data_IF_574658792339
#
_entry.id   IF_574658792339
#
_cell.length_a   1.000
_cell.length_b   1.000
_cell.length_c   1.000
_cell.angle_alpha   90.00
_cell.angle_beta   90.00
_cell.angle_gamma   90.00
#
_symmetry.space_group_name_H-M   'P 1'
#
loop_
_entity.id
_entity.type
_entity.pdbx_description
1 polymer ?
#
# COMPACT_ATOMS: atom_id res chain seq x y z
N UNK A 1 -31.07 -14.29 36.95
CA UNK A 1 -30.02 -14.96 35.85
C UNK A 1 -29.77 -14.78 34.66
N UNK A 2 -28.70 -13.88 35.00
CA UNK A 2 -27.93 -13.81 33.44
C UNK A 2 -27.47 -14.74 32.71
N UNK A 3 -27.99 -15.12 31.70
CA UNK A 3 -27.69 -15.33 30.30
C UNK A 3 -26.35 -15.26 29.71
N UNK A 4 -24.90 -15.50 30.52
CA UNK A 4 -23.63 -15.23 29.63
C UNK A 4 -23.39 -16.21 28.44
N UNK A 5 -24.18 -16.06 27.29
CA UNK A 5 -24.04 -16.44 26.37
C UNK A 5 -22.00 -15.75 25.65
N UNK A 6 -21.45 -15.61 26.52
CA UNK A 6 -20.09 -15.41 26.29
C UNK A 6 -19.29 -16.59 25.12
N UNK A 7 -19.42 -16.05 23.37
CA UNK A 7 -19.27 -16.70 22.54
C UNK A 7 -17.75 -16.48 22.71
N UNK A 8 -16.91 -17.37 22.69
CA UNK A 8 -15.49 -17.32 22.50
C UNK A 8 -15.15 -16.26 21.26
N UNK A 9 -14.09 -15.46 21.68
CA UNK A 9 -13.73 -14.46 20.54
C UNK A 9 -12.64 -15.37 19.76
N UNK A 10 -13.74 -15.87 18.51
CA UNK A 10 -13.08 -16.42 17.57
C UNK A 10 -12.07 -15.61 16.67
N UNK A 11 -11.31 -14.36 17.08
CA UNK A 11 -10.59 -13.56 16.48
C UNK A 11 -9.30 -13.73 16.82
N UNK A 12 -8.01 -14.72 15.89
CA UNK A 12 -7.21 -14.48 16.64
C UNK A 12 -6.16 -12.97 16.68
N UNK A 13 -5.35 -12.78 17.49
CA UNK A 13 -5.11 -11.39 17.98
C UNK A 13 -4.17 -11.30 16.26
N UNK A 14 -4.70 -9.64 16.18
CA UNK A 14 -3.74 -9.42 15.20
C UNK A 14 -2.98 -8.52 15.91
N UNK A 15 -1.62 -8.68 15.05
CA UNK A 15 -0.11 -8.12 15.45
C UNK A 15 -0.23 -6.79 14.63
N UNK A 16 -0.43 -5.66 14.80
CA UNK A 16 0.21 -4.43 14.19
C UNK A 16 1.47 -4.29 15.13
N UNK A 17 2.49 -3.84 14.38
CA UNK A 17 3.80 -3.88 15.08
C UNK A 17 4.85 -3.29 14.67
N UNK A 18 5.49 -1.87 15.59
CA UNK A 18 6.05 -0.96 14.95
C UNK A 18 7.50 -1.36 15.91
N UNK A 19 8.61 -1.15 15.31
CA UNK A 19 9.87 -1.71 16.38
C UNK A 19 10.27 -0.11 16.17
N UNK A 20 10.39 0.71 16.90
CA UNK A 20 11.18 2.28 16.80
C UNK A 20 12.65 1.62 16.56
N UNK A 21 12.91 2.66 15.98
CA UNK A 21 14.65 3.01 15.85
C UNK A 21 15.25 3.42 16.95
N UNK A 22 16.37 3.52 17.65
CA UNK A 22 16.98 3.99 18.77
C UNK A 22 17.66 4.99 17.96
N UNK A 23 16.85 6.69 18.32
CA UNK A 23 17.26 7.92 17.63
C UNK A 23 16.45 8.37 16.53
N UNK A 24 15.20 7.98 16.56
CA UNK A 24 14.03 8.48 15.74
C UNK A 24 13.87 10.10 15.42
N UNK A 25 13.25 10.55 14.76
CA UNK A 25 13.36 11.99 14.66
C UNK A 25 11.81 12.02 15.10
N UNK A 26 11.54 13.06 16.04
CA UNK A 26 9.69 13.21 16.09
C UNK A 26 8.45 13.55 14.92
N UNK A 27 8.69 13.75 13.80
CA UNK A 27 8.02 13.96 12.42
C UNK A 27 8.15 12.43 12.20
N UNK A 28 9.38 11.42 11.92
CA UNK A 28 8.92 10.38 11.53
C UNK A 28 7.89 9.52 12.62
N UNK A 29 8.28 9.82 13.78
CA UNK A 29 7.35 8.95 14.78
C UNK A 29 6.14 9.23 14.53
N UNK A 30 5.66 10.62 14.55
CA UNK A 30 4.31 11.12 14.11
C UNK A 30 3.58 10.62 13.80
N UNK A 31 3.97 10.25 11.71
CA UNK A 31 3.53 9.51 10.53
C UNK A 31 3.33 8.08 10.67
N UNK A 32 4.22 7.64 11.45
CA UNK A 32 4.35 5.70 12.09
C UNK A 32 3.22 5.75 12.80
N UNK A 33 3.13 6.52 13.90
CA UNK A 33 2.06 6.38 14.43
C UNK A 33 0.10 6.40 14.59
N UNK A 34 0.08 7.24 12.97
CA UNK A 34 -0.87 6.99 12.68
C UNK A 34 -1.06 6.45 11.86
N UNK A 35 -0.24 5.77 10.83
CA UNK A 35 -0.34 4.72 10.08
C UNK A 35 -0.60 3.35 10.94
N UNK A 36 0.20 3.49 11.88
CA UNK A 36 -0.13 1.74 13.03
C UNK A 36 -0.93 2.09 13.40
N UNK A 37 -2.03 3.25 14.15
CA UNK A 37 -3.25 2.91 14.52
C UNK A 37 -4.65 3.25 13.51
N UNK A 38 -4.11 3.24 11.81
CA UNK A 38 -4.95 2.96 10.81
C UNK A 38 -4.37 1.12 10.89
N UNK A 39 -3.80 0.42 10.82
CA UNK A 39 -3.30 -0.58 10.64
C UNK A 39 -3.84 -1.57 11.63
N UNK A 40 -3.92 -1.00 13.08
CA UNK A 40 -4.48 -1.67 13.89
C UNK A 40 -6.01 -1.97 13.87
N UNK A 41 -6.99 -0.87 13.05
CA UNK A 41 -8.21 -0.53 13.96
C UNK A 41 -8.69 -1.24 12.40
N UNK A 42 -8.18 -1.56 11.41
CA UNK A 42 -8.79 -2.73 10.31
C UNK A 42 -8.80 -3.59 10.50
N UNK A 43 -10.46 -4.63 10.46
CA UNK A 43 -10.70 -5.50 11.25
C UNK A 43 -11.44 -6.94 10.48
N UNK A 44 -12.08 -6.44 9.25
CA UNK A 44 -12.98 -7.17 8.13
C UNK A 44 -11.97 -8.19 7.49
N UNK A 45 -10.68 -8.64 7.83
CA UNK A 45 -9.85 -9.68 7.03
C UNK A 45 -9.20 -10.93 7.77
N UNK A 46 -9.88 -12.04 6.92
CA UNK A 46 -8.93 -13.73 7.16
C UNK A 46 -7.30 -13.41 7.40
N UNK A 47 -7.33 -13.91 8.78
CA UNK A 47 -6.27 -13.44 9.11
C UNK A 47 -4.82 -14.19 8.62
N UNK A 48 -4.88 -15.39 8.25
CA UNK A 48 -3.68 -15.68 7.66
C UNK A 48 -3.01 -15.80 6.25
N UNK A 49 -3.58 -14.74 5.54
CA UNK A 49 -2.97 -14.52 4.03
C UNK A 49 -2.74 -13.84 3.76
N UNK A 50 -2.95 -12.59 4.70
CA UNK A 50 -2.47 -10.70 4.12
C UNK A 50 -1.61 -10.18 5.20
N UNK A 51 -0.51 -9.66 4.14
CA UNK A 51 0.59 -8.64 4.96
C UNK A 51 0.07 -7.37 4.09
N UNK A 52 0.28 -6.13 5.14
CA UNK A 52 -0.34 -5.09 5.21
C UNK A 52 1.70 -4.51 5.48
N UNK A 53 1.89 -3.58 5.18
CA UNK A 53 3.07 -2.95 5.11
C UNK A 53 3.82 -1.46 4.79
N UNK A 54 4.12 -0.74 5.50
CA UNK A 54 4.59 0.21 5.59
C UNK A 54 6.05 0.90 4.81
N UNK A 55 5.90 1.24 3.59
CA UNK A 55 7.39 1.74 2.41
C UNK A 55 7.10 3.36 2.81
N UNK A 56 8.39 3.84 3.34
CA UNK A 56 8.72 5.00 3.64
C UNK A 56 10.28 5.88 2.88
N UNK A 57 9.93 6.60 2.22
CA UNK A 57 11.19 7.30 1.48
C UNK A 57 11.97 7.62 2.81
N UNK A 58 13.70 6.74 2.43
CA UNK A 58 14.59 7.32 3.33
C UNK A 58 15.80 8.13 2.33
N UNK A 59 16.98 8.91 2.89
CA UNK A 59 17.89 9.28 2.22
C UNK A 59 18.94 8.28 2.66
N UNK A 60 19.89 7.88 1.44
CA UNK A 60 20.92 7.60 1.85
C UNK A 60 22.18 8.84 2.43
N UNK A 61 23.12 7.97 2.96
CA UNK A 61 24.54 9.22 3.14
C UNK A 61 24.93 9.92 2.03
N UNK A 62 24.63 9.13 0.78
CA UNK A 62 25.26 9.77 -0.48
C UNK A 62 24.06 10.65 -1.25
N UNK A 63 22.94 10.72 -0.43
CA UNK A 63 21.65 11.67 -0.83
C UNK A 63 20.92 11.11 -1.63
N UNK A 64 20.70 9.75 -1.99
CA UNK A 64 20.17 9.00 -2.85
C UNK A 64 18.83 8.95 -1.92
N UNK A 65 17.75 8.88 -3.28
CA UNK A 65 16.50 8.31 -2.40
C UNK A 65 15.96 7.23 -2.62
N UNK A 66 15.03 6.88 -1.45
CA UNK A 66 15.22 5.09 -1.35
C UNK A 66 13.98 4.88 -0.71
N UNK A 67 13.09 3.78 -1.35
CA UNK A 67 11.82 3.54 -0.28
C UNK A 67 12.34 2.00 0.80
N UNK A 68 12.08 2.08 1.74
CA UNK A 68 12.79 1.31 3.05
C UNK A 68 11.47 0.78 3.81
N UNK A 69 10.72 -0.82 3.83
CA UNK A 69 9.99 -1.01 4.83
C UNK A 69 10.67 -0.81 6.00
N UNK A 70 11.94 -0.77 5.97
CA UNK A 70 12.26 -1.31 7.36
C UNK A 70 12.41 -0.32 8.61
N UNK A 71 12.14 -0.75 10.12
CA UNK A 71 11.85 -0.16 11.13
C UNK A 71 10.18 0.67 10.95
N UNK A 72 9.75 0.26 9.98
CA UNK A 72 8.35 1.06 9.68
C UNK A 72 6.66 -0.04 10.26
N UNK A 73 5.87 0.95 10.78
CA UNK A 73 4.82 0.11 10.62
C UNK A 73 4.29 -0.97 9.90
N UNK A 74 3.55 -2.60 10.06
CA UNK A 74 3.43 -3.27 9.35
C UNK A 74 2.04 -4.26 10.21
N UNK A 75 1.00 -4.65 9.86
CA UNK A 75 0.29 -5.47 10.64
C UNK A 75 0.53 -7.11 9.34
N UNK A 76 0.46 -8.13 10.25
CA UNK A 76 0.30 -9.34 10.13
C UNK A 76 -0.50 -10.08 11.25
N UNK A 77 -1.06 -11.49 10.54
CA UNK A 77 -1.59 -12.43 11.66
C UNK A 77 -0.16 -13.00 12.45
N UNK A 78 -0.55 -12.91 14.00
CA UNK A 78 0.63 -13.95 14.08
C UNK A 78 0.48 -14.99 14.27
N UNK A 79 -0.61 -16.25 13.42
CA UNK A 79 -0.31 -17.10 13.21
C UNK A 79 0.09 -17.64 11.95
N UNK A 80 0.68 -16.56 11.07
CA UNK A 80 1.19 -16.78 9.87
C UNK A 80 3.14 -16.65 10.24
N UNK A 81 3.66 -17.32 10.46
CA UNK A 81 4.95 -17.41 10.63
C UNK A 81 5.41 -16.95 9.52
N UNK A 82 5.53 -17.63 8.74
CA UNK A 82 6.32 -17.31 7.20
C UNK A 82 6.23 -15.88 6.58
N UNK A 83 5.05 -15.27 7.07
CA UNK A 83 4.74 -13.84 6.61
C UNK A 83 5.61 -12.70 7.38
N UNK A 84 5.94 -13.48 8.80
CA UNK A 84 5.86 -12.37 9.79
C UNK A 84 7.82 -12.57 9.68
N UNK A 85 8.16 -14.56 9.67
CA UNK A 85 9.62 -14.34 10.02
C UNK A 85 10.20 -14.58 8.23
N UNK A 86 9.79 -14.46 7.59
CA UNK A 86 10.35 -15.06 6.19
C UNK A 86 10.14 -13.70 5.12
N UNK A 87 8.86 -13.37 4.83
CA UNK A 87 8.47 -12.27 3.99
C UNK A 87 8.79 -11.05 4.43
N UNK A 88 8.19 -10.80 5.51
CA UNK A 88 8.74 -9.57 6.13
C UNK A 88 10.64 -9.18 6.44
N UNK A 89 10.53 -10.41 7.37
CA UNK A 89 12.45 -10.06 7.08
C UNK A 89 12.76 -9.87 6.17
N UNK A 90 12.77 -10.96 4.69
CA UNK A 90 13.05 -10.19 3.67
C UNK A 90 12.26 -8.74 2.70
N UNK A 91 11.21 -8.48 3.05
CA UNK A 91 11.70 -7.12 2.68
C UNK A 91 12.51 -5.88 3.20
N UNK A 92 12.54 -6.07 4.69
CA UNK A 92 13.63 -5.50 5.19
C UNK A 92 15.06 -5.39 5.24
N UNK A 93 14.91 -6.19 4.16
CA UNK A 93 16.61 -6.29 3.17
C UNK A 93 16.30 -5.57 2.24
N UNK A 94 15.78 -5.32 1.12
CA UNK A 94 15.57 -4.51 0.26
C UNK A 94 15.36 -2.94 0.24
N UNK A 95 15.21 -2.30 -1.24
CA UNK A 95 15.43 -0.97 -0.92
C UNK A 95 14.54 -0.86 -2.37
N UNK A 96 13.47 0.31 -2.63
CA UNK A 96 13.11 0.10 -3.92
C UNK A 96 13.75 1.69 -4.63
N UNK A 97 14.31 2.11 -5.54
CA UNK A 97 14.85 3.66 -5.91
C UNK A 97 13.53 4.31 -6.22
N UNK A 98 13.55 5.57 -5.50
CA UNK A 98 12.72 6.70 -6.15
C UNK A 98 14.10 7.48 -6.93
N UNK A 99 14.58 7.33 -7.91
CA UNK A 99 14.43 8.01 -9.00
C UNK A 99 14.34 8.64 -10.11
N UNK A 100 14.34 9.73 -10.83
CA UNK A 100 13.82 9.94 -12.59
C UNK A 100 14.57 8.87 -13.18
N UNK A 101 13.80 7.88 -14.08
CA UNK A 101 14.29 7.15 -15.19
C UNK A 101 15.82 7.24 -15.46
N UNK A 102 16.69 6.20 -15.15
CA UNK A 102 18.02 6.09 -15.79
C UNK A 102 18.91 5.86 -15.03
N UNK A 103 18.99 6.12 -13.69
CA UNK A 103 19.64 5.97 -12.67
C UNK A 103 19.99 4.39 -11.72
N UNK A 104 20.82 3.06 -12.75
CA UNK A 104 20.91 1.77 -12.69
C UNK A 104 21.89 1.90 -10.95
N UNK A 105 20.95 1.81 -10.02
CA UNK A 105 21.85 1.33 -8.72
C UNK A 105 22.62 -0.30 -8.80
N UNK A 106 24.23 -0.72 -8.96
CA UNK A 106 24.25 -1.97 -8.72
C UNK A 106 24.68 -2.13 -7.10
N UNK A 107 23.32 -2.02 -6.41
CA UNK A 107 23.07 -2.75 -5.52
C UNK A 107 22.40 -3.93 -5.38
N UNK A 108 22.81 -5.35 -5.26
CA UNK A 108 21.44 -6.39 -5.67
C UNK A 108 20.83 -6.34 -4.63
N UNK A 109 20.96 -5.32 -3.50
CA UNK A 109 19.15 -5.37 -2.68
C UNK A 109 18.22 -3.96 -3.06
N UNK A 110 18.92 -3.20 -4.35
CA UNK A 110 18.08 -2.35 -4.59
C UNK A 110 17.17 -2.66 -5.91
N UNK A 111 15.65 -2.72 -5.89
CA UNK A 111 14.63 -2.74 -6.94
C UNK A 111 14.37 -1.74 -7.52
N UNK A 112 14.76 -1.71 -9.03
CA UNK A 112 14.16 -0.49 -9.85
C UNK A 112 13.50 -0.80 -10.59
N UNK A 113 12.37 0.28 -10.82
CA UNK A 113 11.18 -0.05 -12.02
C UNK A 113 9.96 -0.71 -10.88
N UNK A 114 10.07 -0.94 -9.85
CA UNK A 114 8.81 -1.66 -9.29
C UNK A 114 7.89 -1.11 -9.08
N UNK A 115 6.46 -1.51 -8.38
CA UNK A 115 5.38 -1.00 -7.70
C UNK A 115 5.03 -0.29 -6.84
N UNK A 116 6.08 -0.38 -5.64
CA UNK A 116 6.33 0.50 -4.72
C UNK A 116 6.78 2.14 -5.16
N UNK A 117 8.00 1.72 -5.98
CA UNK A 117 8.80 2.85 -6.82
C UNK A 117 7.86 3.63 -7.75
N UNK A 118 7.17 3.09 -8.51
CA UNK A 118 6.45 3.93 -9.31
C UNK A 118 5.03 4.23 -8.63
N UNK A 119 4.03 3.81 -7.82
CA UNK A 119 3.22 4.50 -7.28
C UNK A 119 3.53 5.57 -6.43
N UNK A 120 4.77 5.51 -5.73
CA UNK A 120 5.45 6.68 -5.15
C UNK A 120 5.72 7.74 -6.28
N UNK A 121 6.17 7.60 -7.37
CA UNK A 121 6.68 8.32 -8.55
C UNK A 121 5.48 9.04 -9.00
N UNK A 122 4.52 8.40 -9.03
CA UNK A 122 2.98 8.62 -9.85
C UNK A 122 1.96 9.20 -9.38
N UNK A 123 2.34 8.79 -7.76
CA UNK A 123 1.30 9.42 -7.12
C UNK A 123 0.05 8.74 -7.13
N UNK A 124 -0.21 7.65 -7.84
CA UNK A 124 -1.54 6.73 -7.69
C UNK A 124 -1.48 5.37 -7.18
N UNK A 125 -2.45 4.92 -7.02
CA UNK A 125 -2.83 3.55 -6.41
C UNK A 125 -1.93 2.60 -7.74
N UNK A 126 -1.48 1.33 -7.10
CA UNK A 126 -0.86 0.12 -8.04
C UNK A 126 -1.66 -1.60 -7.71
N UNK A 127 -1.90 -1.73 -8.70
CA UNK A 127 -2.65 -3.19 -8.22
C UNK A 127 -2.21 -4.34 -8.95
N UNK A 128 -1.60 -5.03 -8.41
CA UNK A 128 -1.36 -6.53 -9.59
C UNK A 128 -2.33 -7.66 -9.07
N UNK A 129 -2.99 -8.53 -9.97
CA UNK A 129 -4.43 -9.62 -9.37
C UNK A 129 -3.42 -10.20 -8.97
N UNK A 130 -2.39 -10.83 -10.09
CA UNK A 130 -1.67 -12.10 -9.96
C UNK A 130 -0.33 -11.67 -10.31
N UNK A 131 0.53 -12.29 -9.03
CA UNK A 131 1.99 -12.02 -9.63
C UNK A 131 2.57 -12.79 -10.33
N UNK A 132 2.35 -13.86 -10.81
CA UNK A 132 2.48 -15.50 -11.25
C UNK A 132 3.42 -15.10 -12.56
N UNK A 133 3.12 -14.05 -13.26
CA UNK A 133 3.68 -13.34 -14.51
C UNK A 133 5.05 -12.03 -14.26
N UNK A 134 5.05 -12.10 -12.73
CA UNK A 134 6.39 -10.84 -12.20
C UNK A 134 7.47 -11.67 -11.69
N UNK A 135 7.27 -13.12 -11.79
CA UNK A 135 8.58 -14.08 -11.11
C UNK A 135 10.06 -13.33 -11.65
N UNK A 136 10.82 -13.58 -10.70
CA UNK A 136 12.54 -13.24 -11.00
C UNK A 136 12.13 -11.85 -10.39
N UNK A 137 11.74 -11.00 -9.75
CA UNK A 137 11.73 -9.95 -9.26
C UNK A 137 11.95 -10.42 -7.54
N UNK A 138 13.25 -10.53 -6.57
CA UNK A 138 13.20 -11.45 -5.84
C UNK A 138 12.00 -10.73 -4.66
N UNK A 139 11.60 -9.85 -4.38
CA UNK A 139 10.22 -9.98 -3.31
C UNK A 139 9.10 -10.50 -3.82
N UNK A 140 9.17 -10.81 -5.32
CA UNK A 140 7.80 -11.55 -5.51
C UNK A 140 8.17 -12.91 -5.65
N UNK A 141 9.46 -13.61 -5.92
CA UNK A 141 9.11 -14.82 -5.69
C UNK A 141 8.99 -15.29 -4.52
N UNK A 142 9.62 -14.57 -3.06
CA UNK A 142 9.38 -14.86 -1.45
C UNK A 142 7.61 -14.40 -1.21
N UNK A 143 7.34 -13.46 -1.84
CA UNK A 143 5.75 -13.19 -1.88
C UNK A 143 5.12 -14.25 -2.71
N UNK A 144 5.54 -15.06 -3.70
CA UNK A 144 4.37 -16.47 -4.02
C UNK A 144 4.55 -17.84 -3.03
N UNK A 145 5.87 -17.77 -2.60
CA UNK A 145 6.40 -18.86 -1.77
C UNK A 145 5.60 -18.57 -0.46
N UNK A 146 5.31 -17.81 -0.01
CA UNK A 146 4.77 -17.27 0.95
C UNK A 146 3.18 -16.92 1.26
N UNK A 147 2.43 -18.24 -0.32
CA UNK A 147 0.96 -17.46 -0.44
C UNK A 147 0.13 -16.42 -0.84
N UNK A 148 1.17 -15.20 -1.11
CA UNK A 148 1.02 -14.13 -1.36
C UNK A 148 0.62 -14.04 -2.97
N UNK A 149 -0.41 -13.74 -3.28
CA UNK A 149 -0.57 -14.01 -5.09
C UNK A 149 -0.73 -12.80 -5.53
N UNK A 150 -1.45 -11.29 -4.94
CA UNK A 150 -1.67 -10.55 -5.31
C UNK A 150 -1.40 -9.49 -4.19
N UNK A 151 -0.98 -8.28 -4.86
CA UNK A 151 -1.03 -6.94 -3.87
C UNK A 151 -1.75 -5.78 -4.49
N UNK A 152 -1.79 -4.18 -3.72
CA UNK A 152 -2.01 -3.16 -3.83
C UNK A 152 -0.70 -2.03 -3.17
N UNK A 153 -0.55 -1.32 -4.08
CA UNK A 153 0.35 -0.75 -3.47
C UNK A 153 -0.12 1.29 -3.47
N UNK A 154 -0.33 1.41 -2.25
CA UNK A 154 -1.24 2.72 -1.96
C UNK A 154 -0.44 3.93 -1.88
N UNK A 155 -0.81 5.06 -2.17
CA UNK A 155 0.35 5.92 -1.83
C UNK A 155 -0.47 6.62 -0.84
N UNK A 156 -0.07 7.24 0.87
CA UNK A 156 -0.89 7.76 1.65
C UNK A 156 -0.11 9.37 1.75
N UNK A 157 -1.36 9.94 1.70
CA UNK A 157 -0.82 11.03 1.75
C UNK A 157 -0.98 12.12 3.09
N UNK A 158 -0.41 13.15 3.66
CA UNK A 158 -1.14 13.76 4.42
C UNK A 158 -1.44 15.33 3.83
N UNK A 159 -1.88 16.70 4.28
CA UNK A 159 -1.78 18.00 4.30
C UNK A 159 -0.66 18.39 3.13
N UNK A 160 0.58 17.65 3.70
CA UNK A 160 1.59 18.07 3.17
C UNK A 160 1.97 17.74 1.64
N UNK A 161 1.67 16.22 1.61
CA UNK A 161 1.86 15.64 0.45
C UNK A 161 1.82 13.75 0.61
N UNK A 162 3.11 13.41 0.00
CA UNK A 162 2.94 12.05 0.15
C UNK A 162 3.93 11.60 0.90
N UNK A 163 3.47 10.50 2.17
CA UNK A 163 4.28 10.26 3.00
C UNK A 163 4.97 8.92 3.16
N UNK A 164 4.59 8.37 1.83
CA UNK A 164 4.92 6.83 1.85
C UNK A 164 3.69 6.19 0.99
N UNK A 165 4.25 4.53 0.85
CA UNK A 165 3.31 3.47 0.06
C UNK A 165 2.98 2.55 0.96
N UNK A 166 1.46 2.32 1.24
CA UNK A 166 1.09 0.77 2.20
C UNK A 166 1.08 0.18 0.96
N UNK A 167 1.69 -1.20 1.22
CA UNK A 167 1.53 -1.97 0.63
C UNK A 167 0.66 -3.11 1.35
N UNK A 168 -0.76 -3.78 0.65
CA UNK A 168 -1.23 -5.01 0.74
C UNK A 168 -0.83 -5.63 0.41
N UNK A 169 -0.55 -7.00 0.87
CA UNK A 169 0.00 -8.23 -0.12
C UNK A 169 -1.26 -9.18 0.34
N UNK A 170 -2.06 -9.73 -0.59
CA UNK A 170 -2.95 -11.11 0.24
C UNK A 170 -3.18 -12.40 -0.90
N UNK A 171 -3.26 -13.25 -0.55
CA UNK A 171 -3.64 -14.72 -1.52
C UNK A 171 -5.05 -14.32 -2.28
N UNK A 172 -5.38 -13.65 -2.26
CA UNK A 172 -6.86 -13.38 -3.06
C UNK A 172 -7.37 -12.11 -3.23
N UNK A 173 -7.40 -11.94 -4.54
CA UNK A 173 -7.61 -9.86 -5.09
C UNK A 173 -8.96 -9.77 -4.23
N UNK A 174 -10.00 -10.62 -3.74
CA UNK A 174 -11.34 -10.21 -3.33
C UNK A 174 -10.99 -9.73 -2.10
N UNK A 175 -10.15 -10.21 -1.81
CA UNK A 175 -9.42 -8.93 -0.04
C UNK A 175 -8.93 -7.97 -0.25
N UNK A 176 -8.60 -7.34 -1.34
CA UNK A 176 -7.96 -6.21 -1.98
C UNK A 176 -8.54 -4.72 -1.23
N UNK A 177 -10.15 -5.12 -1.90
CA UNK A 177 -11.33 -3.84 -1.85
C UNK A 177 -11.61 -3.79 -0.42
N UNK A 178 -12.11 -4.26 -0.06
CA UNK A 178 -12.50 -4.62 1.26
C UNK A 178 -11.21 -4.03 2.11
N UNK A 179 -10.45 -4.60 1.97
CA UNK A 179 -8.92 -4.09 2.77
C UNK A 179 -8.48 -2.18 2.56
N UNK A 180 -9.16 -1.97 1.36
CA UNK A 180 -8.91 -0.57 1.02
C UNK A 180 -9.70 0.19 1.46
N UNK A 181 -11.29 -0.02 1.50
CA UNK A 181 -12.35 0.32 1.96
C UNK A 181 -12.08 0.81 3.57
N UNK A 182 -11.56 -0.04 4.34
CA UNK A 182 -11.50 -0.50 6.26
C UNK A 182 -10.45 0.56 6.00
N UNK A 183 -9.14 0.24 5.01
CA UNK A 183 -8.30 0.91 5.46
C UNK A 183 -8.10 2.72 5.56
N UNK A 184 -8.71 2.66 4.24
CA UNK A 184 -9.11 4.14 3.84
C UNK A 184 -9.89 4.81 4.80
N UNK A 185 -10.86 4.51 5.36
CA UNK A 185 -11.81 5.02 6.88
C UNK A 185 -10.71 5.38 8.11
N UNK A 186 -9.91 4.40 8.40
CA UNK A 186 -8.80 4.25 9.12
C UNK A 186 -7.93 5.36 9.53
N UNK A 187 -7.35 5.29 8.16
CA UNK A 187 -6.36 6.72 7.48
C UNK A 187 -6.97 7.77 7.68
N UNK A 188 -8.12 8.43 7.22
CA UNK A 188 -8.78 9.43 7.21
C UNK A 188 -9.15 9.69 8.78
N UNK A 189 -9.17 9.13 9.48
CA UNK A 189 -9.23 9.15 10.65
C UNK A 189 -8.01 9.77 11.61
N UNK A 190 -7.53 9.21 11.03
CA UNK A 190 -6.22 9.66 11.65
C UNK A 190 -5.02 10.75 10.67
N UNK A 191 -6.21 11.38 9.81
CA UNK A 191 -5.40 12.74 9.24
C UNK A 191 -4.72 12.18 7.62
N UNK A 192 -4.80 10.89 7.58
CA UNK A 192 -3.85 10.80 6.25
C UNK A 192 -4.84 10.31 5.56
N UNK A 193 -4.75 9.98 4.10
CA UNK A 193 -5.59 9.33 2.85
C UNK A 193 -4.78 9.11 1.75
N UNK A 194 -5.55 8.16 0.90
CA UNK A 194 -5.23 8.09 -0.41
C UNK A 194 -5.20 9.13 -1.02
N UNK A 195 -5.97 9.61 -1.65
CA UNK A 195 -6.46 10.75 -2.40
C UNK A 195 -5.21 11.60 -2.11
N UNK A 196 -4.48 12.19 -3.32
CA UNK A 196 -3.87 13.25 -2.80
C UNK A 196 -4.35 14.39 -2.16
N UNK A 197 -3.96 15.53 -1.97
CA UNK A 197 -3.66 16.57 -1.33
C UNK A 197 -4.25 17.89 -2.68
N UNK A 198 -5.61 18.48 -3.24
CA UNK A 198 -5.90 19.34 -4.19
C UNK A 198 -4.34 20.16 -4.78
N UNK A 199 -3.45 20.30 -3.38
CA UNK A 199 -1.83 21.34 -3.64
C UNK A 199 -0.72 19.99 -4.73
N UNK A 200 -1.22 19.05 -5.02
CA UNK A 200 -0.48 17.74 -5.47
C UNK A 200 -1.56 17.65 -7.07
N UNK A 201 -2.32 18.11 -7.52
CA UNK A 201 -3.43 17.86 -8.57
C UNK A 201 -2.55 18.33 -9.84
N UNK A 202 -1.75 17.55 -10.43
CA UNK A 202 -1.45 18.57 -11.76
C UNK A 202 -2.67 18.95 -12.47
N UNK A 203 -2.82 20.64 -12.77
CA UNK A 203 -3.86 20.72 -13.94
C UNK A 203 -3.67 19.76 -15.38
N UNK A 204 -4.22 19.61 -15.57
CA UNK A 204 -4.84 18.67 -17.01
C UNK A 204 -4.53 20.02 -18.08
N UNK A 205 -3.74 20.07 -18.99
CA UNK A 205 -3.55 21.36 -19.90
C UNK A 205 -5.02 21.51 -20.38
N UNK A 206 -5.62 22.28 -20.61
CA UNK A 206 -7.25 22.58 -20.66
C UNK A 206 -7.51 22.20 -22.77
N UNK A 207 -7.69 21.15 -22.00
CA UNK A 207 -8.43 20.77 -23.32
C UNK A 207 -9.59 21.82 -23.89
N UNK A 208 -8.87 22.30 -25.05
CA UNK A 208 -10.11 22.90 -25.32
C UNK A 208 -11.06 21.79 -26.06
N UNK A 209 -12.47 21.38 -25.35
CA UNK A 209 -13.40 20.91 -25.62
C UNK A 209 -14.55 21.22 -24.63
N UNK A 210 -15.42 20.14 -24.73
CA UNK A 210 -16.55 20.48 -23.16
C UNK A 210 -15.90 19.20 -22.40
N UNK A 211 -15.28 19.45 -21.59
CA UNK A 211 -14.79 18.81 -20.39
C UNK A 211 -16.12 18.32 -19.52
N UNK A 212 -17.11 18.59 -19.65
CA UNK A 212 -18.27 18.14 -18.66
C UNK A 212 -18.70 17.08 -19.34
N UNK A 213 -18.95 17.21 -20.62
CA UNK A 213 -19.63 15.75 -21.38
C UNK A 213 -18.31 14.38 -21.05
N UNK A 214 -16.79 14.87 -21.35
CA UNK A 214 -16.03 13.69 -21.32
C UNK A 214 -16.09 12.98 -19.70
N UNK A 215 -16.66 13.82 -18.69
CA UNK A 215 -16.42 13.48 -17.46
C UNK A 215 -17.49 12.55 -17.24
N UNK A 216 -19.13 13.18 -17.60
CA UNK A 216 -20.51 12.49 -17.67
C UNK A 216 -19.77 10.91 -18.30
N UNK A 217 -19.93 11.17 -19.66
CA UNK A 217 -19.15 9.66 -20.19
C UNK A 217 -18.26 9.17 -19.07
N UNK A 218 -17.37 9.16 -18.87
CA UNK A 218 -16.38 8.59 -18.34
C UNK A 218 -16.84 7.65 -17.25
N UNK A 219 -17.52 8.88 -16.20
CA UNK A 219 -18.40 8.18 -15.04
C UNK A 219 -19.30 7.49 -15.28
N UNK A 220 -19.95 7.39 -15.96
CA UNK A 220 -21.08 6.20 -16.66
C UNK A 220 -20.84 5.47 -17.04
N UNK A 221 -19.49 5.02 -17.60
CA UNK A 221 -18.70 4.31 -18.26
C UNK A 221 -18.58 2.72 -17.35
N UNK A 222 -17.79 4.09 -15.95
CA UNK A 222 -17.15 3.46 -14.80
C UNK A 222 -18.56 3.05 -13.82
N UNK A 223 -19.61 3.27 -13.84
CA UNK A 223 -21.06 2.79 -13.24
C UNK A 223 -21.07 1.95 -13.57
N UNK A 224 -21.33 1.66 -14.88
CA UNK A 224 -21.50 0.73 -16.07
C UNK A 224 -20.86 -0.72 -15.76
N UNK A 225 -19.67 -0.34 -15.41
CA UNK A 225 -18.20 -1.09 -15.54
C UNK A 225 -18.31 -2.07 -13.83
N UNK A 226 -18.46 -0.88 -12.61
CA UNK A 226 -18.72 -1.20 -11.44
C UNK A 226 -20.04 -2.49 -11.28
N UNK A 227 -20.97 -1.94 -11.56
CA UNK A 227 -22.09 -2.48 -11.34
C UNK A 227 -22.02 -4.06 -11.90
N UNK A 228 -21.58 -3.96 -13.23
CA UNK A 228 -21.55 -5.26 -14.32
C UNK A 228 -20.71 -6.40 -13.78
N UNK A 229 -18.87 -5.58 -13.33
CA UNK A 229 -18.25 -6.64 -13.27
C UNK A 229 -17.63 -6.41 -11.86
N UNK A 230 -17.77 -5.47 -10.63
CA UNK A 230 -17.84 -5.54 -9.30
C UNK A 230 -16.13 -5.30 -9.68
N UNK A 231 -15.79 -4.15 -10.04
CA UNK A 231 -14.63 -3.76 -10.34
C UNK A 231 -13.76 -2.98 -8.97
N UNK A 232 -12.78 -3.52 -8.41
CA UNK A 232 -11.82 -3.15 -7.63
C UNK A 232 -11.35 -1.92 -7.42
N UNK A 233 -10.56 -1.83 -8.29
CA UNK A 233 -9.98 -0.57 -9.35
C UNK A 233 -9.63 -0.15 -10.45
N UNK A 234 -9.90 1.01 -11.03
CA UNK A 234 -10.20 1.21 -12.95
C UNK A 234 -8.90 2.39 -12.78
N UNK A 235 -8.27 1.89 -13.41
CA UNK A 235 -6.92 2.78 -14.26
C UNK A 235 -7.27 3.33 -15.34
N UNK A 236 -7.30 4.46 -15.94
CA UNK A 236 -7.41 4.89 -17.13
C UNK A 236 -6.22 6.24 -17.32
N UNK A 237 -5.68 5.29 -18.61
CA UNK A 237 -4.03 6.12 -19.10
C UNK A 237 -4.89 6.85 -20.25
N UNK A 238 -4.32 8.09 -19.96
CA UNK A 238 -4.86 9.32 -21.57
C UNK A 238 -3.11 9.17 -22.14
N UNK A 239 -3.44 8.61 -23.54
CA UNK A 239 -2.52 9.52 -24.15
C UNK A 239 -1.94 10.97 -24.43
N UNK A 240 -0.60 10.86 -24.02
CA UNK A 240 0.17 12.22 -24.27
C UNK A 240 0.59 12.52 -25.43
#
# INVERSE_FOLDING_TARGET
MGDNNHWPEIYPKRMAVWRQRRGGSEPYDAVNNKILCALHNVKSFPLKRIMIQFWRPVKTSSGKRLLSCSFNPYAVSGLNRRLCKYYRSSCCKYFYTISDRGVVLDDPMTITGAPPSTAILSLFPEVVLDLTPHRGIPLVDIALECDLTCFMMLPAFSVTGCVGVIEVSARYPCHLLVIYNELQRELEKNGLNFTPPPSLWKPCKALTGDWQLAVSEIQQALQVAVESHAITLAQVWTPF
#
